data_IF_247941839783
#
_entry.id   IF_247941839783
#
_cell.length_a   1.000
_cell.length_b   1.000
_cell.length_c   1.000
_cell.angle_alpha   90.00
_cell.angle_beta   90.00
_cell.angle_gamma   90.00
#
_symmetry.space_group_name_H-M   'P 1'
#
loop_
_entity.id
_entity.type
_entity.pdbx_description
1 polymer ?
#
# COMPACT_ATOMS: atom_id res chain seq x y z
N UNK A 1 -21.75 -11.52 -6.80
CA UNK A 1 -21.37 -10.27 -5.88
C UNK A 1 -22.19 -9.84 -4.41
N UNK A 2 -22.05 -11.00 -3.78
CA UNK A 2 -23.10 -10.29 -2.52
C UNK A 2 -22.87 -10.06 -1.25
N UNK A 3 -21.04 -9.77 -1.41
CA UNK A 3 -20.27 -9.46 -0.40
C UNK A 3 -19.97 -8.10 -0.39
N UNK A 4 -20.17 -7.55 -1.89
CA UNK A 4 -19.42 -5.96 -1.98
C UNK A 4 -20.78 -5.12 -1.63
N UNK A 5 -20.38 -4.38 -0.53
CA UNK A 5 -21.48 -3.14 0.26
C UNK A 5 -20.83 -1.61 -0.22
N UNK A 6 -22.05 -0.69 -0.53
CA UNK A 6 -21.46 0.62 -0.67
C UNK A 6 -21.51 0.78 -2.64
N UNK A 7 -21.03 2.32 -2.62
CA UNK A 7 -20.58 2.68 -3.55
C UNK A 7 -19.21 2.73 -3.93
N UNK A 8 -18.44 3.31 -5.23
CA UNK A 8 -16.84 3.37 -5.37
C UNK A 8 -16.25 4.24 -4.23
N UNK A 9 -17.03 5.07 -3.43
CA UNK A 9 -16.60 5.87 -2.03
C UNK A 9 -16.50 4.75 -0.66
N UNK A 10 -17.03 3.47 -0.72
CA UNK A 10 -16.98 2.16 0.07
C UNK A 10 -15.79 1.70 0.13
N UNK A 11 -15.02 0.93 0.57
CA UNK A 11 -13.42 0.80 0.61
C UNK A 11 -14.21 -0.86 1.29
N UNK A 12 -14.08 -1.93 0.30
CA UNK A 12 -14.63 -3.09 1.04
C UNK A 12 -13.16 -3.84 1.01
N UNK A 13 -13.19 -4.42 2.55
CA UNK A 13 -11.69 -5.30 3.03
C UNK A 13 -11.94 -6.64 3.00
N UNK A 14 -11.86 -7.38 2.44
CA UNK A 14 -11.89 -8.75 2.44
C UNK A 14 -10.91 -9.74 3.22
N UNK A 15 -10.86 -10.36 4.06
CA UNK A 15 -10.02 -11.18 4.88
C UNK A 15 -10.14 -12.69 4.14
N UNK A 16 -9.53 -13.34 3.39
CA UNK A 16 -8.97 -14.52 3.05
C UNK A 16 -8.37 -15.51 3.95
N UNK A 17 -8.30 -17.42 4.00
CA UNK A 17 -7.93 -17.38 5.07
C UNK A 17 -6.45 -17.82 4.97
N UNK A 18 -6.30 -18.07 3.74
CA UNK A 18 -4.30 -17.83 3.03
C UNK A 18 -4.36 -17.45 1.81
N UNK A 19 -3.33 -16.71 1.53
CA UNK A 19 -2.68 -16.26 -0.08
C UNK A 19 -1.68 -17.26 -0.24
N UNK A 20 -1.74 -17.67 -1.51
CA UNK A 20 -1.25 -18.70 -1.97
C UNK A 20 -0.29 -18.37 -3.13
N UNK A 21 -0.33 -17.13 -3.58
CA UNK A 21 0.60 -16.66 -4.92
C UNK A 21 1.72 -15.49 -4.11
N UNK A 22 2.02 -15.82 -2.37
CA UNK A 22 3.14 -15.50 -2.62
C UNK A 22 2.94 -13.98 -2.03
N UNK A 23 1.87 -13.53 -2.58
CA UNK A 23 1.44 -12.33 -2.11
C UNK A 23 0.37 -11.93 -0.57
N UNK A 24 0.79 -11.01 0.16
CA UNK A 24 -0.21 -10.52 1.81
C UNK A 24 -1.16 -10.07 1.31
N UNK A 25 -1.61 -9.37 0.33
CA UNK A 25 -2.56 -8.32 -0.02
C UNK A 25 -2.60 -8.70 -1.33
N UNK A 26 -4.09 -7.91 -2.29
CA UNK A 26 -4.04 -7.17 -3.28
C UNK A 26 -5.16 -6.38 -3.73
N UNK A 27 -4.51 -5.19 -3.97
CA UNK A 27 -5.25 -3.96 -4.33
C UNK A 27 -6.13 -3.75 -5.21
N UNK A 28 -6.95 -2.66 -5.69
CA UNK A 28 -6.95 -1.70 -6.58
C UNK A 28 -6.81 -0.57 -6.76
N UNK A 29 -6.03 -0.20 -7.50
CA UNK A 29 -5.88 1.57 -7.76
C UNK A 29 -7.09 2.55 -7.95
N UNK A 30 -7.32 3.50 -7.45
CA UNK A 30 -8.58 4.52 -8.00
C UNK A 30 -8.16 4.67 -9.53
N UNK A 31 -8.94 4.47 -10.30
CA UNK A 31 -8.64 4.43 -11.77
C UNK A 31 -10.22 6.00 -12.14
N UNK A 32 -9.72 6.30 -13.44
CA UNK A 32 -10.43 7.70 -14.22
C UNK A 32 -12.16 6.83 -14.14
N UNK A 33 -13.10 7.76 -13.89
CA UNK A 33 -14.19 7.59 -14.14
C UNK A 33 -15.14 7.35 -15.75
N UNK A 34 -14.70 6.80 -16.15
CA UNK A 34 -14.33 6.63 -17.68
C UNK A 34 -14.94 4.82 -17.69
N UNK A 35 -14.75 4.41 -16.52
CA UNK A 35 -15.19 3.01 -16.60
C UNK A 35 -16.91 3.19 -16.54
N UNK A 36 -17.50 2.21 -17.19
CA UNK A 36 -19.25 2.54 -16.46
C UNK A 36 -19.19 1.95 -14.68
N UNK A 37 -20.00 2.86 -14.28
CA UNK A 37 -20.49 2.15 -12.74
C UNK A 37 -21.00 0.30 -12.54
N UNK A 38 -21.64 -0.07 -13.71
CA UNK A 38 -21.95 -1.67 -13.85
C UNK A 38 -20.36 -2.45 -14.45
N UNK A 39 -19.38 -1.81 -14.58
CA UNK A 39 -18.35 -2.82 -14.92
C UNK A 39 -17.64 -3.34 -14.11
N UNK A 40 -17.17 -4.84 -14.22
CA UNK A 40 -16.92 -6.20 -13.26
C UNK A 40 -15.53 -4.94 -12.07
N UNK A 41 -14.65 -4.52 -13.14
CA UNK A 41 -13.61 -3.60 -12.43
C UNK A 41 -14.27 -2.92 -11.33
N UNK A 42 -15.72 -2.40 -11.15
CA UNK A 42 -15.46 -1.45 -10.09
C UNK A 42 -16.18 -2.47 -9.16
N UNK A 43 -16.83 -3.86 -9.31
CA UNK A 43 -17.42 -4.25 -8.14
C UNK A 43 -16.22 -5.31 -7.65
N UNK A 44 -14.79 -5.57 -8.62
CA UNK A 44 -13.76 -6.11 -7.87
C UNK A 44 -12.73 -5.00 -7.04
N UNK A 45 -13.42 -3.55 -6.86
CA UNK A 45 -12.53 -2.69 -6.10
C UNK A 45 -12.67 -2.95 -4.44
N UNK A 46 -11.42 -2.81 -4.39
CA UNK A 46 -11.37 -2.98 -2.47
C UNK A 46 -9.74 -3.60 -2.28
N UNK A 47 -9.89 -4.12 -1.34
CA UNK A 47 -8.75 -5.14 -0.77
C UNK A 47 -8.86 -6.14 -0.73
N UNK A 48 -8.03 -7.02 -0.94
CA UNK A 48 -8.18 -8.52 -0.26
C UNK A 48 -6.94 -8.77 0.67
N UNK A 49 -6.92 -9.43 1.65
CA UNK A 49 -5.95 -9.60 2.40
C UNK A 49 -5.77 -11.20 3.42
N UNK A 50 -4.66 -11.51 3.34
CA UNK A 50 -4.36 -12.19 3.53
C UNK A 50 -4.81 -12.36 5.76
N UNK A 51 -5.70 -13.39 5.89
CA UNK A 51 -6.11 -13.19 7.40
C UNK A 51 -5.15 -13.85 8.16
N UNK A 52 -3.96 -14.42 7.84
CA UNK A 52 -3.06 -14.41 9.08
C UNK A 52 -2.21 -13.70 8.79
N UNK A 53 -2.36 -11.92 8.66
CA UNK A 53 -1.75 -11.42 8.36
C UNK A 53 -1.82 -10.42 10.08
N UNK A 54 -3.30 -10.62 10.28
CA UNK A 54 -4.04 -9.70 11.26
C UNK A 54 -3.36 -10.18 12.63
N UNK A 55 -3.39 -9.06 13.67
CA UNK A 55 -2.84 -9.28 14.87
C UNK A 55 -3.34 -10.68 15.70
N UNK A 56 -2.24 -11.66 16.00
CA UNK A 56 -2.23 -12.89 16.69
C UNK A 56 -2.46 -13.98 15.56
N UNK A 57 -2.39 -13.53 14.12
CA UNK A 57 -2.13 -14.84 12.87
C UNK A 57 -0.68 -15.07 12.75
N UNK A 58 -0.19 -15.82 11.97
CA UNK A 58 0.91 -17.01 11.79
C UNK A 58 1.99 -16.44 10.70
N UNK A 59 1.80 -15.16 9.93
CA UNK A 59 2.89 -14.95 9.06
C UNK A 59 3.73 -14.04 9.59
N UNK A 60 4.73 -15.29 9.48
CA UNK A 60 6.03 -14.47 9.56
C UNK A 60 6.39 -13.46 9.19
N UNK A 61 6.60 -11.88 10.24
CA UNK A 61 7.43 -11.19 9.85
C UNK A 61 6.35 -10.18 9.52
N UNK A 62 5.06 -10.44 9.84
CA UNK A 62 3.78 -9.75 8.90
C UNK A 62 2.60 -9.76 9.83
N UNK A 63 2.56 -10.11 11.04
CA UNK A 63 1.16 -10.60 11.66
C UNK A 63 1.02 -9.61 12.73
N UNK A 64 1.03 -8.29 12.61
CA UNK A 64 0.85 -7.09 13.20
C UNK A 64 -0.66 -6.34 12.47
N UNK A 65 -0.64 -6.94 11.57
CA UNK A 65 -2.16 -5.94 10.79
C UNK A 65 -1.14 -4.99 9.77
N UNK A 66 -0.26 -4.73 10.03
CA UNK A 66 0.08 -3.28 8.41
C UNK A 66 0.17 -3.76 7.44
N UNK A 67 0.20 -5.05 6.94
CA UNK A 67 -0.57 -5.32 5.71
C UNK A 67 -1.61 -4.52 4.90
N UNK A 68 -2.63 -4.59 5.76
CA UNK A 68 -4.14 -4.07 5.70
C UNK A 68 -3.48 -2.47 5.50
N UNK A 69 -2.81 -2.11 6.26
CA UNK A 69 -2.46 -0.52 6.44
C UNK A 69 -1.73 -0.12 4.77
N UNK A 70 -1.04 -1.26 4.32
CA UNK A 70 -0.21 -1.43 3.26
C UNK A 70 -1.32 -1.07 1.98
N UNK A 71 -1.56 -2.22 1.93
CA UNK A 71 -3.41 -1.90 1.03
C UNK A 71 -3.99 -1.17 0.91
N UNK A 72 -4.52 -0.44 1.76
CA UNK A 72 -5.70 0.16 2.29
C UNK A 72 -4.71 1.64 1.11
N UNK A 73 -3.60 1.85 1.87
CA UNK A 73 -2.59 2.76 1.15
C UNK A 73 -2.66 3.14 -0.27
N UNK A 74 -2.43 1.57 -1.03
CA UNK A 74 -2.48 1.52 -2.74
C UNK A 74 -4.26 1.86 -2.75
N UNK A 75 -5.04 1.24 -2.08
CA UNK A 75 -6.51 2.06 -2.72
C UNK A 75 -6.49 3.54 -2.75
N UNK A 76 -5.84 4.34 -1.72
CA UNK A 76 -5.61 5.57 -1.70
C UNK A 76 -4.69 6.43 -2.90
N UNK A 77 -4.10 5.44 -3.66
CA UNK A 77 -3.39 5.66 -4.79
C UNK A 77 -2.16 6.14 -4.29
N UNK A 78 -1.14 5.41 -3.21
CA UNK A 78 0.18 5.56 -3.04
C UNK A 78 0.63 4.37 -3.96
N UNK A 79 1.98 4.66 -4.48
CA UNK A 79 2.84 3.67 -4.66
C UNK A 79 3.58 3.26 -3.97
N UNK A 80 4.66 1.83 -4.07
CA UNK A 80 5.84 1.55 -3.53
C UNK A 80 7.05 2.70 -3.12
N UNK A 81 7.58 2.89 -2.21
CA UNK A 81 8.71 3.93 -2.12
C UNK A 81 9.50 3.50 -3.11
N UNK A 82 9.63 2.27 -3.45
CA UNK A 82 10.79 1.95 -4.56
C UNK A 82 10.51 1.69 -6.19
N UNK A 83 9.06 2.44 -6.03
CA UNK A 83 8.34 2.63 -7.50
C UNK A 83 9.43 3.03 -8.36
N UNK A 84 9.91 4.23 -8.38
CA UNK A 84 10.58 4.67 -9.31
C UNK A 84 12.20 4.96 -9.09
N UNK A 85 12.86 4.08 -7.99
CA UNK A 85 13.92 3.81 -7.92
C UNK A 85 14.31 5.41 -7.42
N UNK A 86 16.17 5.62 -7.54
CA UNK A 86 16.75 6.75 -7.25
C UNK A 86 16.44 8.08 -8.21
N UNK A 87 15.67 7.58 -9.04
CA UNK A 87 15.23 8.40 -10.36
C UNK A 87 13.39 9.82 -9.92
N UNK A 88 12.66 8.73 -9.83
CA UNK A 88 11.25 9.37 -9.79
C UNK A 88 10.72 9.24 -8.73
N UNK A 89 10.86 8.46 -7.91
CA UNK A 89 10.92 7.94 -6.21
C UNK A 89 9.06 7.63 -6.43
N UNK A 90 8.49 7.32 -5.91
CA UNK A 90 6.98 6.94 -5.40
C UNK A 90 5.94 8.26 -5.57
N UNK A 91 6.84 9.03 -6.42
CA UNK A 91 6.04 10.32 -6.82
C UNK A 91 5.29 11.13 -6.24
N UNK A 92 5.93 11.13 -4.76
CA UNK A 92 5.44 12.15 -3.57
C UNK A 92 6.45 12.41 -2.86
N UNK A 93 7.34 13.90 -3.01
CA UNK A 93 8.56 14.19 -2.94
C UNK A 93 8.86 14.26 -1.63
N UNK A 94 7.98 14.23 -0.42
CA UNK A 94 8.65 14.08 0.76
C UNK A 94 9.14 12.58 1.61
N UNK A 95 8.69 11.54 0.02
CA UNK A 95 9.84 10.26 0.81
C UNK A 95 11.13 9.94 0.08
N UNK A 96 12.01 9.87 0.72
CA UNK A 96 13.31 9.42 0.27
C UNK A 96 13.12 8.48 -0.42
N UNK A 97 13.86 8.77 -1.90
CA UNK A 97 14.67 7.89 -3.26
C UNK A 97 15.07 6.46 -2.88
N UNK A 98 14.60 5.77 -3.12
CA UNK A 98 14.85 4.22 -2.27
C UNK A 98 14.95 3.44 -4.10
N UNK A 99 16.19 2.59 -4.44
CA UNK A 99 16.05 1.85 -5.41
C UNK A 99 15.74 0.33 -5.42
N UNK A 100 15.66 -0.06 -4.08
CA UNK A 100 14.99 -1.86 -3.81
C UNK A 100 14.22 -1.59 -2.49
N UNK A 101 13.54 -2.76 -2.76
CA UNK A 101 12.19 -2.47 -1.68
C UNK A 101 12.88 -3.11 -0.15
N UNK A 102 12.96 -2.86 1.06
CA UNK A 102 12.88 -3.60 1.88
C UNK A 102 12.63 -5.11 2.07
N UNK A 103 13.18 -5.64 3.01
CA UNK A 103 12.61 -6.83 3.56
C UNK A 103 12.57 -6.99 5.11
N UNK A 104 12.28 -8.24 5.07
CA UNK A 104 12.10 -8.90 7.06
C UNK A 104 13.57 -9.13 6.96
N UNK A 105 14.09 -9.52 6.28
CA UNK A 105 15.60 -9.93 6.54
C UNK A 105 16.55 -8.86 6.88
N UNK A 106 16.34 -7.07 5.92
CA UNK A 106 16.43 -6.61 6.27
C UNK A 106 16.33 -5.58 7.95
N UNK A 107 15.29 -6.06 8.17
CA UNK A 107 14.61 -5.44 9.59
C UNK A 107 14.65 -4.03 9.53
N UNK A 108 15.18 -3.56 10.49
CA UNK A 108 14.66 -1.72 10.82
C UNK A 108 16.01 -1.76 11.16
N UNK A 109 17.46 -2.26 10.34
CA UNK A 109 18.49 -1.42 10.45
C UNK A 109 18.89 -0.17 9.65
N UNK A 110 19.39 1.14 10.54
CA UNK A 110 19.64 1.98 9.87
C UNK A 110 21.52 2.35 10.39
N UNK A 111 21.78 2.74 9.68
CA UNK A 111 21.14 3.86 8.13
C UNK A 111 20.98 2.57 7.15
N UNK A 112 19.98 2.59 6.40
CA UNK A 112 20.17 2.18 4.81
C UNK A 112 19.88 2.80 3.61
N UNK A 113 21.00 3.13 3.09
CA UNK A 113 20.66 4.26 2.19
C UNK A 113 20.68 3.03 0.34
N UNK A 114 20.01 2.92 -0.08
CA UNK A 114 20.34 2.41 -1.71
C UNK A 114 20.23 3.67 -2.64
N UNK A 115 20.19 4.77 -2.65
CA UNK A 115 19.96 6.07 -3.35
C UNK A 115 20.84 7.25 -2.90
N UNK A 116 22.58 6.71 -2.73
CA UNK A 116 23.31 7.63 -2.14
C UNK A 116 23.18 9.29 -2.67
N UNK A 117 23.26 8.74 -4.38
CA UNK A 117 23.43 10.53 -4.34
C UNK A 117 22.13 11.35 -4.32
N UNK A 118 21.04 10.59 -3.90
CA UNK A 118 19.81 11.35 -3.52
C UNK A 118 19.71 11.90 -1.87
N UNK A 119 18.64 12.89 -1.31
CA UNK A 119 18.85 13.44 -0.06
C UNK A 119 17.73 12.38 0.32
N UNK A 120 18.12 11.83 1.93
CA UNK A 120 17.95 11.13 3.10
C UNK A 120 18.25 9.50 2.85
N UNK A 121 17.60 8.81 3.65
CA UNK A 121 18.04 7.35 3.96
C UNK A 121 16.55 6.92 3.68
N UNK A 122 16.55 5.16 2.85
CA UNK A 122 15.73 4.43 2.49
C UNK A 122 14.46 4.67 3.26
N UNK A 123 13.24 4.58 3.25
CA UNK A 123 12.05 5.17 3.92
C UNK A 123 11.36 3.52 4.40
N UNK A 124 12.41 2.85 5.10
CA UNK A 124 11.87 1.62 5.94
C UNK A 124 10.95 1.19 6.52
N UNK A 125 10.58 2.90 7.71
CA UNK A 125 9.45 2.47 8.28
C UNK A 125 8.02 3.02 7.60
N UNK A 126 8.27 3.60 6.50
CA UNK A 126 7.05 3.77 5.73
C UNK A 126 6.14 2.68 5.66
N UNK A 127 4.95 2.47 5.71
CA UNK A 127 3.70 1.66 5.34
C UNK A 127 3.90 1.11 3.58
N UNK A 128 4.59 1.75 2.90
CA UNK A 128 4.67 1.47 1.59
C UNK A 128 6.16 1.35 1.06
N UNK A 129 7.06 0.64 2.22
CA UNK A 129 7.93 -0.36 2.36
C UNK A 129 7.86 -1.60 1.75
N UNK A 130 8.47 -2.86 1.73
CA UNK A 130 7.89 -4.29 1.91
C UNK A 130 9.10 -4.61 3.47
N UNK A 131 9.46 -3.90 4.69
CA UNK A 131 10.34 -4.44 5.49
C UNK A 131 8.95 -4.92 6.58
N UNK A 132 9.71 -5.56 7.44
CA UNK A 132 8.81 -6.56 8.27
C UNK A 132 7.47 -5.60 9.08
N UNK A 133 6.41 -5.76 9.30
CA UNK A 133 5.57 -5.51 10.00
C UNK A 133 5.93 -4.98 11.40
N UNK A 134 7.21 -4.99 12.13
CA UNK A 134 7.72 -4.52 13.18
C UNK A 134 8.57 -2.90 13.00
N UNK A 135 8.27 -3.31 12.03
CA UNK A 135 9.26 -1.72 11.43
C UNK A 135 8.11 -0.56 10.62
N UNK A 136 7.34 -1.14 10.77
CA UNK A 136 6.84 0.14 9.89
C UNK A 136 5.67 0.71 10.91
N UNK A 137 5.75 2.09 10.83
CA UNK A 137 5.24 3.21 11.98
C UNK A 137 4.57 4.48 11.26
N UNK A 138 4.58 4.73 9.56
CA UNK A 138 4.22 5.79 9.63
C UNK A 138 3.54 5.76 7.71
N UNK A 139 3.05 7.25 7.66
CA UNK A 139 2.92 7.46 5.85
C UNK A 139 3.26 9.24 6.64
N UNK A 140 4.34 9.54 5.49
CA UNK A 140 4.74 10.99 5.53
C UNK A 140 3.45 11.88 5.22
N UNK A 141 3.81 13.03 5.62
CA UNK A 141 2.92 14.36 4.86
C UNK A 141 1.96 14.21 3.53
N UNK A 142 3.38 13.78 3.01
CA UNK A 142 3.01 14.16 1.34
C UNK A 142 2.50 12.71 0.93
N UNK A 143 2.25 11.98 1.78
CA UNK A 143 1.22 10.56 1.25
C UNK A 143 0.11 11.04 1.61
N UNK A 144 -0.05 11.54 3.00
CA UNK A 144 -1.55 11.85 3.24
C UNK A 144 -2.14 12.78 2.39
N UNK A 145 -1.38 14.01 1.69
CA UNK A 145 -2.02 14.77 0.56
C UNK A 145 -2.03 13.93 -0.34
N UNK A 146 -1.59 13.23 -1.03
CA UNK A 146 -1.57 12.65 -2.25
C UNK A 146 -2.72 11.12 -2.05
N UNK A 147 -3.15 10.84 -0.85
CA UNK A 147 -4.42 9.92 -0.24
C UNK A 147 -5.71 10.59 -0.58
N UNK A 148 -5.29 12.00 -0.43
CA UNK A 148 -6.71 12.98 0.10
C UNK A 148 -7.02 13.19 -1.64
N UNK A 149 -6.15 13.70 -2.22
CA UNK A 149 -6.37 14.27 -3.66
C UNK A 149 -6.48 12.92 -4.78
N UNK A 150 -6.09 11.86 -5.09
CA UNK A 150 -6.31 10.56 -5.82
C UNK A 150 -7.77 10.27 -4.80
N UNK A 151 -8.36 10.43 -3.65
CA UNK A 151 -9.57 10.16 -3.32
C UNK A 151 -10.66 10.86 -3.49
N UNK A 152 -10.44 12.49 -3.66
CA UNK A 152 -11.18 13.32 -4.46
C UNK A 152 -11.72 12.94 -6.12
N UNK A 153 -10.12 13.17 -6.66
CA UNK A 153 -10.11 12.75 -8.48
C UNK A 153 -11.33 11.92 -8.69
N UNK A 154 -10.87 10.48 -8.10
CA UNK A 154 -11.56 9.66 -8.98
C UNK A 154 -12.37 8.72 -8.09
N UNK A 155 -12.41 8.77 -6.73
CA UNK A 155 -13.54 8.32 -5.64
C UNK A 155 -14.61 8.79 -5.29
N UNK A 156 -14.21 10.24 -4.99
CA UNK A 156 -15.76 10.91 -4.71
C UNK A 156 -16.72 11.50 -4.88
N UNK A 157 -16.38 11.35 -6.69
CA UNK A 157 -17.26 12.15 -7.89
C UNK A 157 -18.31 11.10 -8.73
N UNK A 158 -17.98 9.96 -7.98
CA UNK A 158 -18.82 9.11 -9.20
C UNK A 158 -19.86 8.07 -8.43
#
# INVERSE_FOLDING_TARGET
MKLHKGDYKTLNVYFISRMNSGGLGEWTFPENSTIPTFDITRFMDGCTVDAQTVPGGTRKDASLGKTTTHEVGHWFGLYHTFYGGCDFGDAVDDTPAQAEAGSPEVGCAEPWDTCPDQPGNDPMFNYMDYTGDACYREFTPGQRGRMFENFYAYRANV
#
